data_IF_006779520383
#
_entry.id   IF_006779520383
#
_cell.length_a   1.000
_cell.length_b   1.000
_cell.length_c   1.000
_cell.angle_alpha   90.00
_cell.angle_beta   90.00
_cell.angle_gamma   90.00
#
_symmetry.space_group_name_H-M   'P 1'
#
loop_
_entity.id
_entity.type
_entity.pdbx_description
1 polymer ?
#
# COMPACT_ATOMS: atom_id res chain seq x y z
N UNK A 1 35.63 -4.25 48.20
CA UNK A 1 34.94 -5.23 47.68
C UNK A 1 33.81 -4.88 47.62
N UNK A 2 33.01 -4.57 48.86
CA UNK A 2 31.67 -3.77 49.05
C UNK A 2 31.15 -2.54 48.14
N UNK A 3 31.85 -1.74 48.05
CA UNK A 3 32.00 -0.45 47.14
C UNK A 3 32.09 -0.80 45.73
N UNK A 4 32.69 -1.78 45.43
CA UNK A 4 32.54 -1.93 43.76
C UNK A 4 31.49 -2.74 43.62
N UNK A 5 30.69 -3.63 44.58
CA UNK A 5 29.45 -3.98 44.33
C UNK A 5 28.48 -3.56 44.50
N UNK A 6 28.55 -2.44 45.10
CA UNK A 6 27.61 -0.99 45.16
C UNK A 6 26.92 -0.53 44.15
N UNK A 7 28.56 0.23 43.83
CA UNK A 7 28.50 0.72 41.97
C UNK A 7 28.02 -0.22 41.22
N UNK A 8 28.22 -1.55 41.14
CA UNK A 8 27.86 -2.54 39.50
C UNK A 8 26.31 -2.50 39.94
N UNK A 9 25.93 -2.97 41.01
CA UNK A 9 24.34 -3.21 41.61
C UNK A 9 23.69 -1.86 40.78
N UNK A 10 24.24 -0.92 41.09
CA UNK A 10 23.63 0.16 40.43
C UNK A 10 23.34 0.76 39.02
N UNK A 11 24.92 0.52 38.13
CA UNK A 11 24.52 0.72 36.83
C UNK A 11 24.14 -0.36 36.48
N UNK A 12 23.63 -1.34 36.48
CA UNK A 12 22.80 -2.82 35.92
C UNK A 12 21.66 -2.04 36.37
N UNK A 13 20.91 -1.70 37.18
CA UNK A 13 19.68 -1.72 37.33
C UNK A 13 18.89 -0.45 36.10
N UNK A 14 20.06 0.32 35.91
CA UNK A 14 19.74 1.39 35.00
C UNK A 14 19.50 0.67 33.77
N UNK A 15 20.78 -0.74 33.26
CA UNK A 15 20.54 -1.28 32.33
C UNK A 15 19.47 -2.55 31.91
N UNK A 16 18.50 -3.02 32.63
CA UNK A 16 17.39 -3.99 32.58
C UNK A 16 15.96 -3.32 32.22
N UNK A 17 16.05 -1.40 32.18
CA UNK A 17 14.74 -1.01 31.50
C UNK A 17 14.97 -0.67 30.24
N UNK A 18 16.25 -0.31 30.04
CA UNK A 18 16.56 -0.17 28.71
C UNK A 18 16.58 -1.36 27.51
N UNK A 19 17.25 -2.16 28.10
CA UNK A 19 17.22 -3.76 26.91
C UNK A 19 15.98 -4.30 26.84
N UNK A 20 14.58 -4.17 27.50
CA UNK A 20 13.30 -4.48 27.27
C UNK A 20 12.49 -3.62 26.93
N UNK A 21 12.65 -2.35 26.25
CA UNK A 21 12.15 -1.31 25.71
C UNK A 21 12.78 -1.70 23.97
N UNK A 22 15.07 -1.60 24.32
CA UNK A 22 15.51 -2.15 22.93
C UNK A 22 15.13 -3.25 22.28
N UNK A 23 14.63 -4.13 22.47
CA UNK A 23 13.90 -5.75 22.38
C UNK A 23 12.57 -5.46 22.09
N UNK A 24 11.35 -4.69 22.65
CA UNK A 24 10.50 -4.46 22.88
C UNK A 24 9.88 -4.17 21.71
N UNK A 25 10.23 -2.40 21.69
CA UNK A 25 10.41 -1.31 20.63
C UNK A 25 9.44 -2.03 19.29
N UNK A 26 11.07 -2.45 18.24
CA UNK A 26 11.24 -2.86 17.18
C UNK A 26 10.73 -3.97 17.24
N UNK A 27 10.06 -4.89 17.96
CA UNK A 27 9.48 -6.24 17.92
C UNK A 27 7.61 -5.72 17.36
N UNK A 28 7.67 -4.70 18.11
CA UNK A 28 6.38 -4.46 18.10
C UNK A 28 5.90 -3.64 16.67
N UNK A 29 6.71 -2.57 16.38
CA UNK A 29 6.56 -1.98 15.27
C UNK A 29 6.70 -2.89 14.23
N UNK A 30 7.44 -4.19 14.26
CA UNK A 30 7.40 -5.37 13.31
C UNK A 30 6.49 -5.93 13.14
N UNK A 31 5.85 -6.28 13.61
CA UNK A 31 4.44 -7.01 14.16
C UNK A 31 3.11 -5.59 13.27
N UNK A 32 3.02 -4.46 13.74
CA UNK A 32 2.29 -3.29 13.38
C UNK A 32 2.79 -3.23 11.94
N UNK A 33 4.10 -3.00 11.25
CA UNK A 33 5.00 -3.20 10.29
C UNK A 33 3.92 -4.65 8.89
N UNK A 34 4.10 -5.67 9.85
CA UNK A 34 3.36 -6.35 9.17
C UNK A 34 1.82 -6.63 8.68
N UNK A 35 0.94 -6.29 9.81
CA UNK A 35 -0.57 -5.76 9.90
C UNK A 35 -0.85 -4.83 8.91
N UNK A 36 0.24 -3.67 9.00
CA UNK A 36 0.09 -2.97 7.44
C UNK A 36 0.61 -3.67 6.27
N UNK A 37 0.98 -4.23 5.86
CA UNK A 37 1.43 -5.22 4.54
C UNK A 37 0.66 -5.97 4.71
N UNK A 38 -0.41 -6.26 5.76
CA UNK A 38 -1.71 -7.34 4.95
C UNK A 38 -2.66 -6.37 4.87
N UNK A 39 -2.69 -5.32 5.16
CA UNK A 39 -3.73 -4.50 4.50
C UNK A 39 -3.74 -3.20 3.47
N UNK A 40 -2.66 -4.03 2.49
CA UNK A 40 -2.08 -2.92 1.35
C UNK A 40 -1.77 -1.79 1.90
N UNK A 41 -1.65 -1.12 3.24
CA UNK A 41 -1.58 0.12 3.52
C UNK A 41 -0.21 0.58 3.12
N UNK A 42 -0.03 1.55 2.35
CA UNK A 42 1.51 1.99 1.96
C UNK A 42 2.22 2.43 3.10
N UNK A 43 3.04 2.23 4.31
CA UNK A 43 4.11 2.85 5.35
C UNK A 43 4.28 4.21 5.39
N UNK A 44 4.64 4.39 3.82
CA UNK A 44 4.89 6.40 3.45
C UNK A 44 3.62 7.03 4.02
N UNK A 45 2.73 7.07 2.93
CA UNK A 45 1.44 7.80 3.33
C UNK A 45 0.91 7.86 4.85
N UNK A 46 1.22 7.01 5.77
CA UNK A 46 0.93 6.79 7.17
C UNK A 46 1.52 7.70 7.85
N UNK A 47 2.74 7.52 7.50
CA UNK A 47 4.28 8.73 8.38
C UNK A 47 3.44 9.92 7.94
N UNK A 48 3.23 10.09 6.92
CA UNK A 48 2.80 11.43 6.17
C UNK A 48 1.57 12.08 6.75
N UNK A 49 0.98 10.83 7.12
CA UNK A 49 -0.52 11.70 7.65
C UNK A 49 -0.18 11.84 9.10
N UNK A 50 0.15 10.78 9.82
CA UNK A 50 0.90 10.98 11.22
C UNK A 50 1.84 12.45 11.62
N UNK A 51 2.41 12.89 11.15
CA UNK A 51 3.31 14.12 10.94
C UNK A 51 2.58 15.15 10.63
N UNK A 52 1.52 15.12 9.29
CA UNK A 52 1.05 16.47 9.26
C UNK A 52 -0.48 16.58 9.71
N UNK A 53 -1.22 15.44 10.67
CA UNK A 53 -2.58 15.28 11.34
C UNK A 53 -2.42 16.61 12.60
N UNK A 54 -1.34 16.90 13.18
CA UNK A 54 -0.93 17.90 14.14
C UNK A 54 -0.86 19.06 13.78
N UNK A 55 -0.17 19.46 12.42
CA UNK A 55 0.20 20.43 11.73
C UNK A 55 -1.42 21.18 11.38
N UNK A 56 -1.81 20.20 10.42
CA UNK A 56 -3.28 20.40 10.23
C UNK A 56 -4.25 20.89 10.93
N UNK A 57 -4.36 20.41 12.26
CA UNK A 57 -5.02 20.30 13.41
C UNK A 57 -4.60 21.73 14.19
N UNK A 58 -3.46 22.09 14.21
CA UNK A 58 -3.23 23.21 14.66
C UNK A 58 -3.29 24.52 13.83
N UNK A 59 -3.33 24.15 12.20
CA UNK A 59 -3.63 25.65 11.47
C UNK A 59 -5.13 25.51 11.08
N UNK A 60 -5.70 24.90 11.30
CA UNK A 60 -7.63 24.78 11.10
C UNK A 60 -7.95 25.46 12.12
N UNK A 61 -7.56 25.00 13.59
CA UNK A 61 -7.61 26.00 14.96
C UNK A 61 -7.40 27.40 14.85
N UNK A 62 -5.92 27.43 14.29
CA UNK A 62 -5.71 28.79 14.56
C UNK A 62 -6.19 29.59 13.51
N UNK A 63 -7.14 29.13 12.53
CA UNK A 63 -7.94 30.06 11.43
C UNK A 63 -9.16 30.05 11.82
N UNK A 64 -9.69 29.07 12.94
CA UNK A 64 -10.56 29.34 13.03
C UNK A 64 -11.25 30.03 14.32
N UNK A 65 -10.08 30.20 15.13
CA UNK A 65 -9.94 31.02 16.37
C UNK A 65 -9.44 32.79 16.18
N UNK A 66 -9.15 32.81 15.22
CA UNK A 66 -8.27 34.21 14.46
C UNK A 66 -9.48 35.01 13.73
N UNK A 67 -11.02 34.32 13.29
CA UNK A 67 -12.01 34.55 12.86
C UNK A 67 -13.51 34.13 13.50
N UNK A 68 -13.50 34.15 14.52
CA UNK A 68 -14.04 34.25 15.49
C UNK A 68 -14.93 32.64 15.04
N UNK A 69 -14.36 31.91 14.44
CA UNK A 69 -15.65 30.63 14.16
C UNK A 69 -16.45 30.51 12.82
N UNK A 70 -16.33 31.70 12.18
CA UNK A 70 -16.36 32.04 10.78
C UNK A 70 -16.25 30.98 10.08
N UNK A 71 -16.47 29.96 9.07
CA UNK A 71 -16.48 29.15 8.29
C UNK A 71 -16.48 30.15 6.59
N UNK A 72 -17.61 30.93 6.68
CA UNK A 72 -17.40 31.72 5.26
C UNK A 72 -15.95 32.56 4.99
N UNK A 73 -14.91 32.46 5.67
CA UNK A 73 -13.63 33.08 5.62
C UNK A 73 -12.87 31.80 4.30
N UNK A 74 -13.33 30.54 4.71
CA UNK A 74 -12.42 29.73 3.69
C UNK A 74 -13.10 30.46 2.08
N UNK A 75 -14.03 31.03 1.81
CA UNK A 75 -14.43 31.67 0.98
C UNK A 75 -14.41 32.65 0.45
N UNK A 76 -14.13 33.83 1.45
CA UNK A 76 -13.47 35.31 1.62
C UNK A 76 -12.09 35.12 0.78
N UNK A 77 -11.37 34.26 1.69
CA UNK A 77 -10.13 33.94 0.77
C UNK A 77 -9.65 33.39 -0.48
N UNK A 78 -9.53 34.40 -1.28
CA UNK A 78 -9.23 33.81 -2.77
C UNK A 78 -8.59 32.55 -2.72
N UNK A 79 -7.13 32.24 -2.00
CA UNK A 79 -6.50 31.43 -2.10
C UNK A 79 -7.01 29.60 -1.57
N UNK A 80 -7.87 30.20 -0.31
CA UNK A 80 -7.98 29.13 0.00
C UNK A 80 -9.43 28.64 -0.52
N UNK A 81 -10.45 29.69 -1.07
CA UNK A 81 -11.41 29.40 -1.62
C UNK A 81 -10.81 28.64 -3.05
N UNK A 82 -9.55 29.05 -3.89
CA UNK A 82 -8.91 28.07 -5.10
C UNK A 82 -8.45 26.67 -4.34
N UNK A 83 -7.97 26.37 -3.66
CA UNK A 83 -7.47 24.77 -2.63
C UNK A 83 -8.64 24.28 -2.93
N UNK A 84 -9.73 24.86 -1.79
CA UNK A 84 -11.39 24.07 -1.52
C UNK A 84 -11.92 23.83 -2.85
N UNK A 85 -11.80 24.55 -4.09
CA UNK A 85 -12.59 24.03 -5.22
C UNK A 85 -11.42 22.92 -5.59
N UNK A 86 -10.23 23.08 -5.32
CA UNK A 86 -9.69 21.94 -6.45
C UNK A 86 -9.71 20.57 -5.96
N UNK A 87 -9.55 20.61 -3.94
CA UNK A 87 -10.02 19.46 -3.30
C UNK A 87 -11.24 18.84 -3.79
N UNK A 88 -12.08 19.76 -3.60
CA UNK A 88 -13.96 19.32 -3.80
C UNK A 88 -14.22 18.79 -5.13
N UNK A 89 -13.57 19.17 -6.21
CA UNK A 89 -13.36 18.47 -7.54
C UNK A 89 -12.90 17.42 -7.79
N UNK A 90 -10.90 17.05 -7.07
CA UNK A 90 -10.85 15.84 -6.91
C UNK A 90 -11.38 15.17 -6.29
N UNK A 91 -12.00 15.51 -4.99
CA UNK A 91 -12.46 13.89 -4.39
C UNK A 91 -14.07 13.89 -4.66
N UNK A 92 -14.84 14.78 -5.39
CA UNK A 92 -15.59 14.44 -6.32
C UNK A 92 -15.72 13.63 -7.78
N UNK A 93 -14.29 14.18 -8.12
CA UNK A 93 -13.95 12.95 -9.56
C UNK A 93 -13.76 11.92 -9.02
N UNK A 94 -13.22 11.37 -7.96
CA UNK A 94 -12.64 10.10 -7.93
C UNK A 94 -13.89 9.38 -7.23
N UNK A 95 -14.63 10.06 -6.33
CA UNK A 95 -16.16 8.89 -5.89
C UNK A 95 -16.74 8.95 -7.05
N UNK A 96 -17.26 9.98 -8.11
CA UNK A 96 -17.63 9.88 -8.94
C UNK A 96 -17.40 8.55 -9.78
N UNK A 97 -15.90 8.84 -10.42
CA UNK A 97 -15.31 7.37 -10.84
C UNK A 97 -15.56 6.39 -10.12
N UNK A 98 -15.32 5.89 -8.87
CA UNK A 98 -15.45 5.02 -7.77
C UNK A 98 -16.77 4.35 -8.29
N UNK A 99 -17.61 5.39 -7.86
CA UNK A 99 -18.96 4.95 -8.45
C UNK A 99 -19.80 4.15 -9.75
N UNK A 100 -19.09 5.49 -10.33
CA UNK A 100 -18.92 4.60 -11.93
C UNK A 100 -18.13 3.35 -12.27
N UNK A 101 -17.44 2.89 -11.63
CA UNK A 101 -16.70 1.38 -12.20
C UNK A 101 -16.92 0.66 -10.76
N UNK A 102 -17.92 0.24 -10.60
CA UNK A 102 -18.86 -0.93 -9.83
C UNK A 102 -18.70 -1.80 -10.55
N UNK A 103 -18.03 -2.28 -10.75
CA UNK A 103 -17.64 -3.82 -11.72
C UNK A 103 -17.87 -3.77 -13.27
N UNK A 104 -16.91 -4.26 -13.85
CA UNK A 104 -17.73 -4.82 -15.27
C UNK A 104 -16.64 -6.54 -14.87
N UNK A 105 -17.75 -7.78 -14.55
CA UNK A 105 -17.55 -8.65 -14.19
C UNK A 105 -16.55 -9.52 -14.86
N UNK A 106 -15.15 -9.17 -15.44
CA UNK A 106 -14.04 -9.41 -16.31
C UNK A 106 -13.51 -10.86 -15.38
N UNK A 107 -13.40 -10.50 -13.55
CA UNK A 107 -12.42 -11.67 -13.46
C UNK A 107 -13.72 -12.95 -12.37
N UNK A 108 -15.02 -12.89 -13.11
CA UNK A 108 -15.87 -13.59 -12.63
C UNK A 108 -15.61 -15.19 -13.82
N UNK A 109 -15.29 -14.63 -15.28
CA UNK A 109 -15.05 -15.42 -16.41
C UNK A 109 -13.44 -16.42 -16.25
N UNK A 110 -12.64 -15.51 -15.39
CA UNK A 110 -11.56 -16.28 -14.86
C UNK A 110 -11.28 -17.53 -13.46
N UNK A 111 -12.58 -16.83 -12.72
CA UNK A 111 -12.74 -17.86 -11.67
C UNK A 111 -13.61 -19.03 -11.64
N UNK A 112 -14.64 -18.41 -12.84
CA UNK A 112 -15.60 -20.07 -13.57
C UNK A 112 -13.92 -20.98 -14.65
N UNK A 113 -13.41 -21.57 -14.07
CA UNK A 113 -12.66 -22.64 -14.66
C UNK A 113 -13.46 -23.24 -15.95
N UNK A 114 -14.30 -22.95 -16.12
CA UNK A 114 -15.00 -23.45 -17.64
C UNK A 114 -13.69 -23.50 -18.50
N UNK A 115 -13.23 -25.13 -19.11
CA UNK A 115 -11.97 -25.02 -19.92
C UNK A 115 -12.23 -24.53 -21.23
N UNK A 116 -11.13 -23.45 -21.40
CA UNK A 116 -11.27 -23.22 -22.38
C UNK A 116 -11.45 -24.38 -23.89
N UNK A 117 -12.71 -24.60 -24.66
CA UNK A 117 -12.85 -25.32 -25.68
C UNK A 117 -11.53 -25.76 -26.14
N UNK A 118 -11.41 -27.14 -26.43
CA UNK A 118 -10.12 -27.85 -27.41
C UNK A 118 -9.93 -26.87 -29.04
N UNK A 119 -9.16 -25.62 -29.08
CA UNK A 119 -9.18 -25.25 -30.12
C UNK A 119 -8.20 -26.43 -31.19
N UNK A 120 -9.16 -27.28 -32.00
CA UNK A 120 -8.33 -28.52 -32.56
C UNK A 120 -7.39 -27.77 -33.05
N UNK A 121 -6.38 -28.58 -32.54
CA UNK A 121 -4.77 -28.40 -33.56
C UNK A 121 -4.96 -29.45 -34.60
N UNK A 122 -5.00 -28.95 -35.93
CA UNK A 122 -4.70 -29.80 -36.98
C UNK A 122 -3.72 -30.65 -36.82
N UNK A 123 -4.03 -31.74 -36.34
CA UNK A 123 -3.34 -32.55 -36.34
C UNK A 123 -2.64 -33.73 -37.52
N UNK A 124 -1.38 -32.77 -38.20
CA UNK A 124 -0.77 -33.21 -38.79
C UNK A 124 0.24 -33.76 -38.53
N UNK A 125 -0.48 -35.07 -37.70
CA UNK A 125 0.24 -36.26 -37.25
C UNK A 125 -0.07 -37.66 -37.42
N UNK A 126 -0.18 -37.87 -38.72
CA UNK A 126 -0.72 -39.09 -39.03
C UNK A 126 -0.60 -39.31 -40.77
N UNK A 127 0.07 -39.16 -41.45
CA UNK A 127 0.90 -39.62 -42.81
C UNK A 127 2.12 -39.98 -42.41
N UNK A 128 2.98 -40.88 -41.99
CA UNK A 128 2.80 -42.44 -42.39
C UNK A 128 3.18 -42.11 -44.03
N UNK A 129 3.95 -43.01 -44.50
CA UNK A 129 4.17 -44.20 -46.11
C UNK A 129 5.15 -42.37 -46.27
N UNK A 130 5.98 -42.66 -47.24
CA UNK A 130 7.40 -44.24 -47.63
C UNK A 130 8.15 -43.80 -47.91
N UNK A 131 9.46 -43.61 -47.10
CA UNK A 131 10.68 -44.00 -47.39
C UNK A 131 10.36 -45.29 -48.29
N UNK A 132 11.13 -45.16 -49.95
CA UNK A 132 12.62 -45.83 -49.95
C UNK A 132 13.52 -45.16 -50.50
N UNK A 133 15.15 -44.93 -49.81
CA UNK A 133 16.53 -45.19 -50.63
C UNK A 133 16.19 -46.01 -51.83
N UNK A 134 17.75 -46.07 -52.80
CA UNK A 134 17.89 -45.41 -53.43
C UNK A 134 17.95 -46.16 -54.91
N UNK A 135 18.50 -45.48 -56.10
CA UNK A 135 20.29 -45.79 -56.60
C UNK A 135 20.41 -44.55 -57.16
N UNK A 136 22.29 -44.34 -56.83
CA UNK A 136 23.22 -45.48 -57.05
C UNK A 136 23.92 -44.70 -58.58
N UNK A 137 25.16 -44.42 -58.30
CA UNK A 137 25.93 -43.88 -59.56
C UNK A 137 25.44 -43.04 -60.20
N UNK A 138 26.65 -41.93 -61.13
CA UNK A 138 28.00 -42.65 -61.72
C UNK A 138 28.66 -41.46 -61.85
N UNK A 139 29.64 -41.73 -61.68
CA UNK A 139 30.93 -40.40 -62.76
C UNK A 139 31.10 -39.65 -61.92
#
# INVERSE_FOLDING_TARGET
MVVSTVLFSHTRGAQYGVERFTFGVPVLFGVAGFFMRRWDLPIPPLVMGVILGPMAEQYFLTSMVTHGNDLTVFVRRPVSAVVLAIAAVMVGWVALRRWLRATPASSIAEELGAPPEPVVEPRASGAVERSPRPPRDDR
#
